data_IF_858253616493
#
_entry.id   IF_858253616493
#
_cell.length_a   1.000
_cell.length_b   1.000
_cell.length_c   1.000
_cell.angle_alpha   90.00
_cell.angle_beta   90.00
_cell.angle_gamma   90.00
#
_symmetry.space_group_name_H-M   'P 1'
#
loop_
_entity.id
_entity.type
_entity.pdbx_description
1 polymer ?
#
# COMPACT_ATOMS: atom_id res chain seq x y z
N UNK A 1 4.28 8.71 20.09
CA UNK A 1 5.38 9.60 20.20
C UNK A 1 6.00 9.88 18.88
N UNK A 2 6.25 8.81 18.21
CA UNK A 2 6.68 9.51 16.45
C UNK A 2 5.81 10.88 15.84
N UNK A 3 4.55 10.42 15.61
CA UNK A 3 3.57 11.68 15.14
C UNK A 3 3.78 13.03 15.60
N UNK A 4 3.99 13.00 17.66
CA UNK A 4 4.22 14.34 18.06
C UNK A 4 5.64 14.53 17.90
N UNK A 5 6.72 13.91 17.65
CA UNK A 5 7.87 14.32 17.00
C UNK A 5 8.13 14.89 16.06
N UNK A 6 7.04 14.42 14.85
CA UNK A 6 7.14 14.97 13.61
C UNK A 6 6.35 16.56 13.74
N UNK A 7 5.16 16.57 14.14
CA UNK A 7 4.57 17.77 14.48
C UNK A 7 5.70 19.07 15.47
N UNK A 8 6.18 18.46 16.12
CA UNK A 8 7.15 19.40 16.78
C UNK A 8 8.26 19.93 15.75
N UNK A 9 8.52 18.83 14.66
CA UNK A 9 9.94 18.94 13.71
C UNK A 9 9.26 20.10 12.88
N UNK A 10 8.15 19.51 12.74
CA UNK A 10 7.52 21.21 11.45
C UNK A 10 7.05 22.18 11.82
N UNK A 11 7.19 22.77 13.08
CA UNK A 11 7.10 23.77 13.76
C UNK A 11 8.57 24.51 14.01
N UNK A 12 9.59 23.59 14.47
CA UNK A 12 10.99 24.06 15.16
C UNK A 12 12.03 24.16 13.91
N UNK A 13 12.05 22.94 13.48
CA UNK A 13 12.83 22.82 11.60
C UNK A 13 14.40 22.26 12.86
N UNK A 14 13.97 21.57 13.99
CA UNK A 14 14.80 21.45 14.63
C UNK A 14 15.76 19.66 14.31
N UNK A 15 16.40 19.08 13.82
CA UNK A 15 17.18 18.00 13.48
C UNK A 15 17.14 16.62 14.20
N UNK A 16 17.60 16.72 15.65
CA UNK A 16 17.41 15.65 16.43
C UNK A 16 15.80 15.69 16.56
N UNK A 17 15.03 16.16 16.70
CA UNK A 17 13.58 15.88 16.77
C UNK A 17 13.36 14.93 15.32
N UNK A 18 14.03 15.23 14.62
CA UNK A 18 13.79 14.20 13.02
C UNK A 18 14.18 12.82 13.33
N UNK A 19 15.32 12.83 13.95
CA UNK A 19 15.87 11.69 13.96
C UNK A 19 15.54 11.02 15.23
N UNK A 20 14.83 11.67 16.18
CA UNK A 20 14.06 10.55 17.22
C UNK A 20 12.61 10.36 16.31
N UNK A 21 12.30 11.06 15.43
CA UNK A 21 11.20 10.68 14.79
C UNK A 21 11.56 9.35 13.96
N UNK A 22 12.30 9.56 13.18
CA UNK A 22 12.70 8.13 11.97
C UNK A 22 13.27 7.12 12.93
N UNK A 23 13.77 7.19 14.11
CA UNK A 23 13.97 5.92 14.79
C UNK A 23 12.93 5.42 15.45
N UNK A 24 12.17 6.41 15.89
CA UNK A 24 10.20 5.89 16.60
C UNK A 24 9.45 4.84 15.43
N UNK A 25 10.14 5.47 14.06
CA UNK A 25 8.65 5.05 13.01
C UNK A 25 9.97 3.82 12.46
N UNK A 26 10.89 3.51 12.29
CA UNK A 26 11.86 2.37 12.41
C UNK A 26 11.54 1.35 13.03
N UNK A 27 11.50 1.56 14.38
CA UNK A 27 11.04 0.61 15.68
C UNK A 27 9.99 0.07 15.53
N UNK A 28 8.75 1.13 15.32
CA UNK A 28 7.28 1.01 15.20
C UNK A 28 7.35 -0.35 13.47
N UNK A 29 7.77 0.02 12.98
CA UNK A 29 8.14 -0.73 11.40
C UNK A 29 8.35 -1.86 11.36
N UNK A 30 9.07 -2.79 12.43
CA UNK A 30 9.47 -3.74 13.16
C UNK A 30 8.61 -4.70 14.13
N UNK A 31 7.76 -3.65 14.70
CA UNK A 31 6.75 -4.56 16.06
C UNK A 31 5.63 -5.81 14.79
N UNK A 32 6.12 -6.62 15.11
CA UNK A 32 5.07 -7.93 14.67
C UNK A 32 3.66 -7.92 15.33
N UNK A 33 3.77 -7.28 16.21
CA UNK A 33 2.35 -7.48 17.71
C UNK A 33 1.48 -6.59 16.92
N UNK A 34 2.02 -5.27 15.87
CA UNK A 34 0.83 -4.05 15.87
C UNK A 34 -0.16 -4.59 14.54
N UNK A 35 -1.14 -3.85 14.31
CA UNK A 35 -2.37 -3.65 12.97
C UNK A 35 -1.56 -4.03 11.93
N UNK A 36 -1.71 -4.83 10.95
CA UNK A 36 -0.44 -4.65 9.54
C UNK A 36 -0.62 -3.13 8.94
N UNK A 37 -1.80 -2.15 9.21
CA UNK A 37 -2.02 -1.23 8.15
C UNK A 37 -1.34 0.24 9.25
N UNK A 38 -1.26 -0.32 10.63
CA UNK A 38 -0.30 0.93 11.55
C UNK A 38 1.19 0.46 11.32
N UNK A 39 1.32 -0.75 10.57
CA UNK A 39 2.63 -0.76 10.65
C UNK A 39 3.27 -0.31 9.28
N UNK A 40 2.36 -0.63 8.64
CA UNK A 40 2.39 -0.21 7.04
C UNK A 40 2.89 1.33 6.86
N UNK A 41 1.80 2.27 7.85
CA UNK A 41 1.61 3.35 7.53
C UNK A 41 2.95 4.08 8.55
N UNK A 42 3.53 3.49 9.08
CA UNK A 42 4.79 3.86 10.02
C UNK A 42 5.77 3.91 9.21
N UNK A 43 6.01 2.79 8.55
CA UNK A 43 7.13 2.86 7.36
C UNK A 43 6.86 3.24 6.25
N UNK A 44 5.86 3.69 5.87
CA UNK A 44 5.26 4.44 4.42
C UNK A 44 6.13 6.54 4.85
N UNK A 45 5.73 6.65 6.35
CA UNK A 45 5.82 7.77 6.87
C UNK A 45 7.15 7.53 6.97
N UNK A 46 7.80 6.77 7.22
CA UNK A 46 9.33 7.12 7.64
C UNK A 46 10.00 7.28 5.98
N UNK A 47 9.45 6.20 5.07
CA UNK A 47 10.32 6.43 3.94
C UNK A 47 9.83 7.73 3.10
N UNK A 48 8.73 8.28 3.15
CA UNK A 48 8.62 9.86 3.23
C UNK A 48 9.57 11.04 3.83
N UNK A 49 9.44 10.57 5.10
CA UNK A 49 10.49 12.11 5.79
C UNK A 49 11.85 12.05 5.06
N UNK A 50 12.80 10.49 5.30
CA UNK A 50 13.80 9.90 4.39
C UNK A 50 14.02 10.42 3.34
N UNK A 51 13.06 10.34 2.41
CA UNK A 51 13.50 10.71 1.20
C UNK A 51 13.89 12.18 1.23
N UNK A 52 13.39 13.21 1.79
CA UNK A 52 13.39 14.59 1.96
C UNK A 52 14.35 15.13 2.22
N UNK A 53 15.41 13.97 2.49
CA UNK A 53 16.57 14.40 3.70
C UNK A 53 17.29 13.40 3.16
N UNK A 54 18.45 14.30 2.08
CA UNK A 54 19.56 12.93 1.51
C UNK A 54 20.69 12.47 2.61
N UNK A 55 21.21 13.29 3.38
CA UNK A 55 21.76 12.17 4.30
C UNK A 55 21.38 11.42 5.39
N UNK A 56 19.98 10.94 4.97
CA UNK A 56 18.64 9.68 6.10
C UNK A 56 18.81 8.71 4.98
N UNK A 57 19.39 8.21 3.81
CA UNK A 57 19.65 7.05 3.05
C UNK A 57 18.26 5.98 3.15
N UNK A 58 17.41 6.82 2.28
CA UNK A 58 15.79 6.94 2.60
C UNK A 58 15.39 5.07 2.12
N UNK A 59 16.58 4.48 1.52
CA UNK A 59 16.72 3.05 1.03
C UNK A 59 16.14 1.76 2.27
N UNK A 60 16.41 2.20 2.87
CA UNK A 60 15.98 1.02 4.33
C UNK A 60 14.61 1.52 4.63
N UNK A 61 13.99 2.43 4.84
CA UNK A 61 12.76 2.89 5.07
C UNK A 61 11.88 2.24 3.98
N UNK A 62 12.34 2.77 2.48
CA UNK A 62 11.85 1.47 1.37
C UNK A 62 11.43 0.53 1.46
N UNK A 63 12.86 -0.17 2.10
CA UNK A 63 12.86 -1.59 1.60
C UNK A 63 11.80 -2.14 3.02
N UNK A 64 11.73 -1.56 3.69
CA UNK A 64 10.74 -1.58 5.24
C UNK A 64 8.92 -1.72 4.58
N UNK A 65 8.76 -0.93 3.89
CA UNK A 65 7.41 -0.68 3.42
C UNK A 65 7.07 -1.24 2.32
N UNK A 66 8.40 -1.60 1.65
CA UNK A 66 7.86 -2.63 0.62
C UNK A 66 7.39 -4.02 0.90
N UNK A 67 8.47 -4.64 1.72
CA UNK A 67 8.05 -5.87 2.81
C UNK A 67 6.57 -5.95 3.41
N UNK A 68 6.47 -4.73 3.84
CA UNK A 68 4.52 -5.17 4.51
C UNK A 68 4.07 -4.86 3.13
N UNK A 69 4.11 -4.59 1.89
CA UNK A 69 3.37 -4.31 1.04
C UNK A 69 2.46 -5.23 1.01
N UNK A 70 2.68 -6.47 0.50
CA UNK A 70 2.46 -7.75 0.63
C UNK A 70 1.45 -8.40 2.09
N UNK A 71 1.56 -8.00 2.62
CA UNK A 71 1.06 -8.25 4.41
C UNK A 71 -0.49 -7.60 4.84
N UNK A 72 -0.53 -6.55 3.82
CA UNK A 72 -1.49 -5.01 3.59
C UNK A 72 -2.36 -6.20 2.47
N UNK A 73 -2.80 -6.91 2.60
CA UNK A 73 -4.23 -7.67 1.41
C UNK A 73 -5.19 -7.41 2.22
N UNK A 74 -5.55 -6.37 2.50
CA UNK A 74 -7.26 -6.11 2.19
C UNK A 74 -8.32 -6.61 2.63
N UNK A 75 -7.83 -7.80 3.30
CA UNK A 75 -9.53 -8.20 3.64
C UNK A 75 -10.45 -7.14 4.44
N UNK A 76 -11.70 -6.96 3.86
CA UNK A 76 -12.29 -6.27 4.83
C UNK A 76 -12.48 -4.73 4.20
N UNK A 77 -11.48 -4.48 3.21
CA UNK A 77 -12.16 -3.26 2.56
C UNK A 77 -13.02 -2.77 1.32
N UNK A 78 -13.52 -1.38 1.12
CA UNK A 78 -14.00 -1.17 0.34
C UNK A 78 -13.66 -1.20 -1.18
N UNK A 79 -14.18 -1.54 -2.02
CA UNK A 79 -13.65 -1.07 -3.50
C UNK A 79 -12.85 0.48 -3.71
N UNK A 80 -13.44 1.65 -3.16
CA UNK A 80 -12.83 2.40 -2.70
C UNK A 80 -11.74 2.81 -2.23
N UNK A 81 -11.46 2.20 -1.20
CA UNK A 81 -10.51 2.22 -0.25
C UNK A 81 -9.45 1.32 -1.21
N UNK A 82 -9.43 0.51 -1.61
CA UNK A 82 -8.80 -0.66 -2.83
C UNK A 82 -7.94 -0.17 -4.01
N UNK A 83 -9.02 0.75 -4.79
CA UNK A 83 -8.24 1.64 -5.36
C UNK A 83 -7.49 3.02 -4.67
N UNK A 84 -7.48 3.30 -3.88
CA UNK A 84 -6.79 4.21 -3.45
C UNK A 84 -5.47 3.65 -2.85
N UNK A 85 -5.12 2.79 -2.34
CA UNK A 85 -4.16 2.37 -1.87
C UNK A 85 -3.28 1.29 -2.82
N UNK A 86 -3.83 0.96 -3.80
CA UNK A 86 -3.05 1.03 -5.38
C UNK A 86 -2.03 1.79 -6.56
N UNK A 87 -3.03 3.31 -5.88
CA UNK A 87 -2.13 4.43 -6.12
C UNK A 87 -1.12 4.25 -5.32
N UNK A 88 -1.16 3.93 -3.92
CA UNK A 88 -0.14 5.09 -2.74
C UNK A 88 0.72 3.70 -3.23
N UNK A 89 0.49 2.35 -3.16
CA UNK A 89 1.29 1.39 -3.93
C UNK A 89 2.08 1.50 -5.08
N UNK A 90 1.90 2.08 -6.06
CA UNK A 90 2.84 2.41 -7.22
C UNK A 90 2.89 3.03 -7.05
N UNK A 91 2.61 4.25 -6.08
CA UNK A 91 3.81 5.62 -6.10
C UNK A 91 5.17 5.38 -5.04
N UNK A 92 4.73 4.64 -3.97
CA UNK A 92 5.40 4.09 -3.33
C UNK A 92 6.75 3.02 -4.05
N UNK A 93 5.80 2.26 -4.72
CA UNK A 93 7.51 1.71 -5.34
C UNK A 93 8.16 2.65 -6.71
N UNK A 94 7.73 3.55 -7.39
CA UNK A 94 8.00 4.28 -7.95
C UNK A 94 9.63 5.19 -7.79
N UNK A 95 8.95 5.37 -6.05
CA UNK A 95 10.05 6.09 -5.21
C UNK A 95 11.15 5.16 -4.58
N UNK A 96 10.41 4.12 -4.16
CA UNK A 96 11.72 3.29 -3.87
C UNK A 96 12.65 3.22 -4.67
N UNK A 97 12.24 2.59 -6.31
CA UNK A 97 13.23 2.23 -7.44
C UNK A 97 13.76 3.61 -7.51
N UNK A 98 13.46 5.13 -7.40
CA UNK A 98 13.87 6.02 -7.52
C UNK A 98 15.23 6.00 -7.00
N UNK A 99 15.13 6.25 -5.88
CA UNK A 99 15.69 6.11 -4.84
C UNK A 99 17.08 5.17 -4.35
N UNK A 100 16.72 3.47 -5.23
CA UNK A 100 17.81 2.52 -5.44
C UNK A 100 18.23 3.17 -6.18
N UNK A 101 18.14 3.73 -7.64
CA UNK A 101 18.81 4.27 -8.29
C UNK A 101 19.51 5.41 -8.28
N UNK A 102 19.57 6.00 -7.18
CA UNK A 102 19.94 7.64 -7.14
C UNK A 102 21.64 6.53 -5.78
N UNK A 103 21.06 5.45 -5.40
CA UNK A 103 22.10 5.23 -4.83
C UNK A 103 23.38 3.94 -5.52
N UNK A 104 22.81 4.36 -6.95
CA UNK A 104 23.55 3.19 -7.66
C UNK A 104 23.24 1.58 -7.84
N UNK A 105 22.27 1.35 -6.78
CA UNK A 105 21.20 0.08 -6.48
C UNK A 105 20.30 -0.77 -7.33
N UNK A 106 20.43 -1.20 -8.81
CA UNK A 106 19.94 -1.02 -9.71
C UNK A 106 19.35 -2.58 -10.18
N UNK A 107 19.85 -3.62 -9.57
CA UNK A 107 19.25 -4.46 -9.05
C UNK A 107 18.10 -4.99 -7.94
N UNK A 108 18.37 -4.01 -7.29
CA UNK A 108 17.04 -3.71 -5.97
C UNK A 108 16.28 -2.74 -6.49
N UNK A 109 16.23 -1.58 -7.42
CA UNK A 109 15.44 -0.82 -7.95
C UNK A 109 14.52 -1.37 -8.95
N UNK A 110 15.07 -2.67 -9.86
CA UNK A 110 14.17 -3.50 -10.69
C UNK A 110 13.59 -4.43 -9.90
N UNK A 111 13.92 -4.92 -9.06
CA UNK A 111 12.83 -5.80 -7.69
C UNK A 111 11.75 -5.31 -7.80
N UNK A 112 12.24 -3.50 -6.82
CA UNK A 112 11.07 -2.80 -6.27
C UNK A 112 10.05 -2.54 -7.41
N UNK A 113 10.78 -2.36 -8.70
CA UNK A 113 9.51 -1.63 -9.32
C UNK A 113 8.82 -3.05 -9.89
N UNK A 114 9.24 -4.23 -10.47
CA UNK A 114 8.70 -5.30 -10.56
C UNK A 114 7.69 -5.34 -9.32
N UNK A 115 8.22 -5.63 -8.38
CA UNK A 115 7.15 -6.05 -7.25
C UNK A 115 5.85 -5.22 -6.71
N UNK A 116 6.05 -4.05 -7.13
CA UNK A 116 4.90 -3.30 -7.16
C UNK A 116 3.84 -3.17 -8.04
N UNK A 117 4.24 -3.86 -9.87
CA UNK A 117 3.56 -3.74 -10.42
C UNK A 117 2.97 -5.17 -10.34
N UNK A 118 3.30 -6.51 -9.87
CA UNK A 118 3.24 -7.48 -9.80
C UNK A 118 1.56 -7.31 -8.62
N UNK A 119 1.66 -6.27 -7.75
CA UNK A 119 0.38 -6.59 -6.97
C UNK A 119 -0.21 -5.25 -7.28
N UNK A 120 0.22 -4.26 -8.13
CA UNK A 120 -1.19 -3.65 -8.49
C UNK A 120 -1.73 -4.59 -9.63
N UNK A 121 -1.05 -5.12 -10.07
CA UNK A 121 -2.04 -6.30 -11.35
C UNK A 121 -2.73 -7.47 -11.10
N UNK A 122 -2.22 -7.78 -9.98
CA UNK A 122 -2.96 -8.96 -9.38
C UNK A 122 -4.14 -8.36 -8.41
N UNK A 123 -4.45 -6.94 -8.05
CA UNK A 123 -5.29 -6.42 -7.43
C UNK A 123 -6.30 -6.00 -8.59
N UNK A 124 -5.69 -5.32 -9.34
CA UNK A 124 -6.86 -4.92 -10.05
C UNK A 124 -7.54 -5.94 -10.79
N UNK A 125 -6.61 -7.26 -11.18
CA UNK A 125 -7.57 -8.33 -11.87
C UNK A 125 -8.48 -8.72 -10.70
N UNK A 126 -8.39 -8.91 -9.82
CA UNK A 126 -9.27 -8.87 -8.12
C UNK A 126 -10.50 -7.97 -8.14
N UNK A 127 -10.14 -7.16 -8.81
CA UNK A 127 -11.50 -6.00 -8.74
C UNK A 127 -12.04 -6.16 -9.69
N UNK A 128 -11.96 -6.83 -10.52
CA UNK A 128 -12.51 -6.69 -12.06
C UNK A 128 -13.30 -7.86 -11.35
N UNK A 129 -14.40 -8.32 -11.36
CA UNK A 129 -15.86 -8.59 -11.44
C UNK A 129 -15.20 -9.59 -12.50
N UNK A 130 -16.00 -10.80 -12.82
CA UNK A 130 -16.06 -11.68 -14.27
C UNK A 130 -17.53 -10.85 -15.16
N UNK A 131 -18.14 -10.86 -13.53
CA UNK A 131 -19.42 -9.95 -14.49
C UNK A 131 -19.08 -8.55 -15.05
N UNK A 132 -17.98 -7.48 -15.11
CA UNK A 132 -17.71 -6.64 -15.80
C UNK A 132 -16.95 -6.77 -16.84
N UNK A 133 -15.92 -8.25 -16.95
CA UNK A 133 -15.87 -8.31 -18.54
C UNK A 133 -16.41 -8.92 -19.19
N UNK A 134 -17.84 -10.18 -18.82
CA UNK A 134 -18.93 -10.43 -19.21
C UNK A 134 -19.71 -9.12 -20.12
N UNK A 135 -20.43 -7.98 -19.05
CA UNK A 135 -21.11 -7.23 -19.78
C UNK A 135 -20.23 -6.32 -20.86
N UNK A 136 -19.04 -6.13 -20.93
CA UNK A 136 -18.31 -5.88 -21.79
C UNK A 136 -18.21 -6.69 -22.99
N UNK A 137 -18.36 -7.65 -22.93
CA UNK A 137 -18.41 -8.55 -24.11
C UNK A 137 -19.62 -9.03 -24.79
N UNK A 138 -20.82 -9.06 -23.47
CA UNK A 138 -22.57 -9.67 -23.69
C UNK A 138 -22.93 -9.02 -22.41
N UNK A 139 -23.57 -8.10 -22.92
CA UNK A 139 -23.87 -7.44 -21.83
C UNK A 139 -25.43 -7.86 -21.58
N UNK A 140 -25.60 -8.45 -22.47
CA UNK A 140 -27.66 -9.48 -22.28
C UNK A 140 -27.35 -10.90 -21.08
N UNK A 141 -26.06 -10.99 -21.23
CA UNK A 141 -25.60 -12.11 -20.72
C UNK A 141 -25.26 -12.05 -19.21
N UNK A 142 -24.62 -11.15 -19.05
CA UNK A 142 -24.20 -10.09 -18.01
C UNK A 142 -25.53 -9.91 -17.05
N UNK A 143 -26.22 -9.52 -17.82
CA UNK A 143 -27.91 -8.79 -16.87
C UNK A 143 -28.43 -10.20 -16.81
N UNK A 144 -28.24 -11.07 -17.36
CA UNK A 144 -29.12 -11.87 -17.18
C UNK A 144 -28.72 -12.96 -15.78
N UNK A 145 -27.44 -12.95 -15.99
CA UNK A 145 -26.17 -13.67 -14.33
C UNK A 145 -26.15 -12.74 -13.46
N UNK A 146 -26.63 -11.48 -13.62
CA UNK A 146 -26.92 -11.04 -12.39
C UNK A 146 -27.84 -11.18 -11.83
N UNK A 147 -29.22 -11.37 -12.34
CA UNK A 147 -30.65 -11.21 -11.85
C UNK A 147 -30.87 -12.35 -11.24
N UNK A 148 -30.09 -13.40 -12.00
CA UNK A 148 -30.36 -14.97 -11.89
C UNK A 148 -29.34 -15.28 -10.12
N UNK A 149 -28.35 -14.40 -10.29
CA UNK A 149 -26.98 -14.06 -8.60
C UNK A 149 -27.87 -13.63 -7.39
N UNK A 150 -28.65 -12.37 -7.91
CA UNK A 150 -29.77 -11.57 -6.79
C UNK A 150 -30.94 -12.48 -6.39
N UNK A 151 -31.25 -13.35 -7.48
CA UNK A 151 -32.11 -14.04 -6.59
C UNK A 151 -31.88 -15.62 -5.86
N UNK A 152 -30.63 -15.65 -5.81
CA UNK A 152 -29.84 -17.28 -5.33
C UNK A 152 -29.71 -16.61 -3.76
N UNK A 153 -28.73 -15.47 -4.14
CA UNK A 153 -28.62 -14.55 -2.51
C UNK A 153 -29.81 -14.60 -1.69
N UNK A 154 -30.69 -13.80 -2.42
CA UNK A 154 -32.16 -13.56 -1.67
C UNK A 154 -32.66 -15.09 -0.99
N UNK A 155 -32.37 -16.25 -1.70
CA UNK A 155 -33.27 -16.97 -1.21
C UNK A 155 -32.32 -18.07 -0.03
N UNK A 156 -31.11 -17.83 -0.36
CA UNK A 156 -30.38 -18.12 0.85
C UNK A 156 -30.07 -17.44 2.09
N UNK A 157 -30.88 -16.08 2.04
CA UNK A 157 -31.27 -15.84 3.11
C UNK A 157 -32.46 -15.38 4.39
N UNK A 158 -33.03 -16.37 3.33
CA UNK A 158 -35.01 -16.63 3.64
C UNK A 158 -34.91 -17.93 4.24
N UNK A 159 -33.41 -19.11 4.43
CA UNK A 159 -33.45 -20.17 4.84
C UNK A 159 -33.48 -20.32 6.23
N UNK A 160 -32.80 -19.18 7.04
CA UNK A 160 -32.62 -18.95 8.14
C UNK A 160 -33.86 -18.68 9.00
#
# INVERSE_FOLDING_TARGET
MAISNLDQYQHTGDPSQLDACLTSFRQSSKLSTAVPRKVFDNAFQWANLSSQHAYLCPTEAFCAAMNLLPHFIWLGATTAQRYQDLILTENLAIRAGAAAIRSSEYSTSLEWLEHGRCIVWSQALMLRSPLDNLEASDPVLATRLQKVSKQASTSSSEGI
#
